data_IF_327679642297
#
_entry.id   IF_327679642297
#
_cell.length_a   1.000
_cell.length_b   1.000
_cell.length_c   1.000
_cell.angle_alpha   90.00
_cell.angle_beta   90.00
_cell.angle_gamma   90.00
#
_symmetry.space_group_name_H-M   'P 1'
#
loop_
_entity.id
_entity.type
_entity.pdbx_description
1 polymer ?
#
# COMPACT_ATOMS: atom_id res chain seq x y z
N UNK A 1 -4.79 21.65 -41.74
CA UNK A 1 -3.86 22.26 -40.32
C UNK A 1 -3.85 21.23 -39.17
N UNK A 2 -2.93 20.38 -38.97
CA UNK A 2 -2.68 19.62 -37.71
C UNK A 2 -2.70 20.55 -36.36
N UNK A 3 -3.86 20.10 -36.06
CA UNK A 3 -4.08 20.59 -34.74
C UNK A 3 -2.90 19.97 -33.56
N UNK A 4 -2.18 20.59 -33.14
CA UNK A 4 -1.41 19.73 -32.24
C UNK A 4 -2.44 19.00 -30.85
N UNK A 5 -1.92 17.88 -30.33
CA UNK A 5 -2.14 17.64 -29.46
C UNK A 5 -1.15 17.16 -28.62
N UNK A 6 -1.96 17.28 -26.81
CA UNK A 6 -1.18 16.71 -25.88
C UNK A 6 -1.12 15.45 -26.23
N UNK A 7 0.13 14.37 -26.05
CA UNK A 7 0.80 13.68 -26.12
C UNK A 7 -0.38 12.25 -24.61
N UNK A 8 -1.03 12.68 -24.35
CA UNK A 8 -2.15 12.04 -23.03
C UNK A 8 -3.49 12.98 -23.39
N UNK A 9 -4.48 11.77 -23.14
CA UNK A 9 -6.08 12.48 -23.47
C UNK A 9 -5.99 12.84 -21.78
N UNK A 10 -6.99 13.65 -21.84
CA UNK A 10 -7.33 14.52 -20.61
C UNK A 10 -7.88 13.29 -19.56
N UNK A 11 -8.65 12.84 -20.12
CA UNK A 11 -9.23 11.33 -19.30
C UNK A 11 -7.77 10.39 -18.62
N UNK A 12 -7.02 9.91 -19.49
CA UNK A 12 -5.91 9.53 -18.99
C UNK A 12 -5.12 9.98 -17.61
N UNK A 13 -5.09 11.74 -17.94
CA UNK A 13 -4.41 12.07 -16.74
C UNK A 13 -5.09 11.99 -15.85
N UNK A 14 -6.76 12.61 -15.72
CA UNK A 14 -7.46 12.77 -14.53
C UNK A 14 -7.86 11.63 -13.81
N UNK A 15 -7.58 10.06 -14.71
CA UNK A 15 -7.83 8.79 -14.35
C UNK A 15 -6.66 8.43 -13.52
N UNK A 16 -5.35 8.78 -13.50
CA UNK A 16 -4.22 8.61 -13.04
C UNK A 16 -4.32 9.15 -12.02
N UNK A 17 -4.68 10.97 -12.31
CA UNK A 17 -4.39 11.69 -11.03
C UNK A 17 -5.66 11.21 -9.74
N UNK A 18 -6.88 10.59 -10.06
CA UNK A 18 -8.07 9.87 -9.75
C UNK A 18 -7.79 8.90 -8.91
N UNK A 19 -6.49 8.01 -9.08
CA UNK A 19 -5.95 6.74 -9.07
C UNK A 19 -4.56 7.21 -7.66
N UNK A 20 -3.75 8.05 -8.35
CA UNK A 20 -3.02 8.34 -7.37
C UNK A 20 -3.43 9.19 -6.24
N UNK A 21 -4.23 10.10 -6.09
CA UNK A 21 -5.11 10.32 -4.69
C UNK A 21 -5.98 9.63 -3.63
N UNK A 22 -6.25 8.31 -4.73
CA UNK A 22 -6.70 7.41 -3.51
C UNK A 22 -5.72 7.08 -2.62
N UNK A 23 -4.32 6.61 -3.73
CA UNK A 23 -3.54 5.66 -3.08
C UNK A 23 -3.34 6.59 -2.05
N UNK A 24 -2.54 7.75 -2.22
CA UNK A 24 -2.47 8.98 -0.72
C UNK A 24 -3.77 8.87 0.22
N UNK A 25 -5.03 9.50 -0.21
CA UNK A 25 -6.03 9.22 1.21
C UNK A 25 -6.27 8.11 1.64
N UNK A 26 -5.52 6.66 0.98
CA UNK A 26 -5.38 5.24 2.13
C UNK A 26 -4.04 5.18 2.70
N UNK A 27 -2.85 6.05 2.36
CA UNK A 27 -1.77 5.73 2.94
C UNK A 27 -1.25 7.00 2.38
N UNK A 28 -1.21 7.99 3.25
CA UNK A 28 -0.34 9.36 3.01
C UNK A 28 1.45 9.27 3.58
N UNK A 29 2.18 8.32 1.99
CA UNK A 29 3.34 8.13 2.45
C UNK A 29 4.39 9.27 1.50
N UNK A 30 5.34 8.66 1.64
CA UNK A 30 6.43 9.52 0.58
C UNK A 30 6.28 9.40 -0.63
N UNK A 31 5.96 8.13 -0.82
CA UNK A 31 5.88 7.29 -2.62
C UNK A 31 4.52 7.80 -2.77
N UNK A 32 3.29 7.42 -2.12
CA UNK A 32 2.13 8.27 -2.59
C UNK A 32 2.22 9.41 -2.99
N UNK A 33 2.87 10.91 -2.02
CA UNK A 33 2.57 11.76 -2.49
C UNK A 33 3.65 11.99 -3.40
N UNK A 34 5.10 11.46 -3.90
CA UNK A 34 5.47 11.64 -5.27
C UNK A 34 4.30 11.29 -6.22
N UNK A 35 3.55 9.68 -6.26
CA UNK A 35 2.88 9.99 -7.49
C UNK A 35 1.75 10.65 -7.94
N UNK A 36 1.25 11.26 -6.62
CA UNK A 36 0.25 12.13 -6.61
C UNK A 36 0.59 13.53 -7.13
N UNK A 37 1.64 13.87 -6.45
CA UNK A 37 2.66 15.11 -7.48
C UNK A 37 3.00 14.97 -8.74
N UNK A 38 3.37 13.92 -9.43
CA UNK A 38 3.55 13.26 -10.87
C UNK A 38 2.35 13.73 -11.18
N UNK A 39 1.03 13.02 -10.93
CA UNK A 39 0.09 13.03 -11.33
C UNK A 39 -0.60 14.43 -11.83
N UNK A 40 -0.44 15.09 -10.61
CA UNK A 40 -0.92 16.76 -10.63
C UNK A 40 0.12 17.27 -11.55
N UNK A 41 1.41 17.15 -11.95
CA UNK A 41 2.42 18.01 -12.68
C UNK A 41 1.79 17.27 -14.04
N UNK A 42 1.11 16.23 -14.36
CA UNK A 42 0.98 16.10 -15.91
C UNK A 42 -0.24 16.79 -16.20
N UNK A 43 -1.49 17.27 -15.07
CA UNK A 43 -2.16 18.45 -15.37
C UNK A 43 -1.66 19.53 -15.80
N UNK A 44 -0.71 19.89 -14.52
CA UNK A 44 0.24 21.03 -15.10
C UNK A 44 0.36 21.39 -16.43
N UNK A 45 1.44 20.37 -16.95
CA UNK A 45 1.80 20.21 -18.49
C UNK A 45 0.61 20.15 -19.50
N UNK A 46 -0.88 19.49 -18.76
CA UNK A 46 -2.02 19.78 -20.17
C UNK A 46 -2.30 20.83 -19.77
N UNK A 47 -2.67 21.97 -19.03
CA UNK A 47 -2.81 23.25 -18.90
C UNK A 47 -2.39 24.51 -19.10
N UNK A 48 -0.57 23.97 -19.52
CA UNK A 48 -0.11 24.65 -20.44
C UNK A 48 -0.13 24.70 -21.60
N UNK A 49 -0.33 23.44 -22.28
CA UNK A 49 -0.50 23.08 -23.27
C UNK A 49 -1.59 23.90 -24.23
N UNK A 50 -2.67 23.15 -22.98
CA UNK A 50 -4.52 24.17 -23.33
C UNK A 50 -4.05 25.59 -23.47
N UNK A 51 -3.53 26.21 -22.17
CA UNK A 51 -3.28 27.64 -22.10
C UNK A 51 -2.74 28.21 -23.70
N UNK A 52 -1.68 27.69 -24.41
CA UNK A 52 -0.99 28.01 -25.58
C UNK A 52 -2.08 28.09 -26.31
N UNK A 53 -2.88 26.72 -26.50
CA UNK A 53 -3.81 26.62 -27.67
C UNK A 53 -5.34 27.29 -27.71
N UNK A 54 -5.18 28.01 -26.85
CA UNK A 54 -5.76 29.51 -26.78
C UNK A 54 -7.63 29.85 -26.23
N UNK A 55 -8.41 28.52 -25.76
CA UNK A 55 -9.81 28.16 -25.53
C UNK A 55 -10.49 28.21 -24.51
N UNK A 56 -9.43 28.81 -23.08
CA UNK A 56 -9.71 29.61 -21.86
C UNK A 56 -8.76 29.51 -21.32
N UNK A 57 -7.71 30.91 -21.43
CA UNK A 57 -6.33 31.31 -20.66
C UNK A 57 -6.64 31.26 -19.17
N UNK A 58 -7.91 31.91 -18.99
CA UNK A 58 -8.22 32.46 -17.41
C UNK A 58 -8.63 31.07 -16.57
N UNK A 59 -8.95 30.03 -17.23
CA UNK A 59 -9.46 28.99 -16.74
C UNK A 59 -7.95 27.89 -16.40
N UNK A 60 -7.21 28.02 -17.44
CA UNK A 60 -6.19 27.38 -17.75
C UNK A 60 -5.36 27.80 -16.47
N UNK A 61 -4.75 29.04 -16.50
CA UNK A 61 -4.41 30.05 -15.63
C UNK A 61 -4.44 29.58 -14.16
N UNK A 62 -5.91 29.43 -13.92
CA UNK A 62 -6.22 29.00 -12.22
C UNK A 62 -5.69 27.37 -11.82
N UNK A 63 -6.48 26.54 -13.06
CA UNK A 63 -5.79 25.28 -12.80
C UNK A 63 -4.28 25.33 -12.76
N UNK A 64 -3.11 25.60 -13.10
CA UNK A 64 -1.71 26.20 -13.34
C UNK A 64 -1.45 26.09 -11.52
N UNK A 65 -1.95 27.17 -11.44
CA UNK A 65 -1.46 27.89 -9.74
C UNK A 65 -2.52 26.68 -8.79
N UNK A 66 -3.49 26.14 -9.17
CA UNK A 66 -3.96 25.49 -7.72
C UNK A 66 -3.03 23.92 -7.75
N UNK A 67 -2.76 24.15 -9.06
CA UNK A 67 -1.47 22.86 -9.01
C UNK A 67 -0.18 23.03 -8.30
N UNK A 68 0.47 24.09 -8.18
CA UNK A 68 1.53 24.42 -7.43
C UNK A 68 0.78 24.56 -6.07
N UNK A 69 0.28 25.22 -5.59
CA UNK A 69 -0.69 25.75 -4.25
C UNK A 69 -0.60 23.69 -3.70
N UNK A 70 -1.52 22.49 -4.77
CA UNK A 70 -1.39 21.60 -3.90
C UNK A 70 -0.47 20.81 -4.14
N UNK A 71 0.50 21.07 -4.77
CA UNK A 71 2.18 20.41 -4.13
C UNK A 71 3.47 21.07 -3.06
N UNK A 72 2.85 22.05 -3.19
CA UNK A 72 3.35 22.56 -1.66
C UNK A 72 2.75 21.47 -0.60
N UNK A 73 1.53 21.55 -0.58
CA UNK A 73 1.21 20.74 0.42
C UNK A 73 1.59 19.54 0.47
N UNK A 74 2.12 18.64 -0.45
CA UNK A 74 3.05 17.06 -0.47
C UNK A 74 4.23 17.59 -0.64
N UNK A 75 4.97 18.41 -0.22
CA UNK A 75 6.49 18.13 -0.05
C UNK A 75 6.03 18.23 1.52
N UNK A 76 7.32 17.06 1.80
CA UNK A 76 7.87 16.29 2.62
C UNK A 76 8.07 17.60 4.31
N UNK A 77 6.72 16.67 5.47
CA UNK A 77 6.87 18.16 6.43
C UNK A 77 7.84 17.39 7.69
N UNK A 78 8.31 18.36 8.38
CA UNK A 78 8.79 18.57 9.54
C UNK A 78 7.58 17.49 10.10
N UNK A 79 8.24 16.77 11.36
CA UNK A 79 7.05 15.79 12.00
C UNK A 79 6.20 16.19 12.70
N UNK A 80 5.55 17.36 12.93
CA UNK A 80 4.99 18.39 13.75
C UNK A 80 3.38 18.87 13.42
N UNK A 81 2.68 18.20 12.05
CA UNK A 81 1.56 18.56 11.44
C UNK A 81 0.67 17.30 10.86
N UNK A 82 0.28 16.85 11.79
CA UNK A 82 -1.14 15.50 11.60
C UNK A 82 -2.46 16.14 10.44
N UNK A 83 -2.77 17.16 10.15
CA UNK A 83 -3.35 17.74 9.32
C UNK A 83 -2.92 17.89 8.00
N UNK A 84 -1.75 17.64 7.74
CA UNK A 84 -1.23 18.19 6.42
C UNK A 84 -1.49 17.22 5.49
N UNK A 85 -1.76 16.13 5.57
CA UNK A 85 -1.82 14.82 4.99
C UNK A 85 -3.63 14.95 4.53
N UNK A 86 -4.71 15.52 5.05
CA UNK A 86 -5.71 15.53 4.69
C UNK A 86 -5.99 17.22 3.97
N UNK A 87 -5.33 18.12 4.42
CA UNK A 87 -5.18 19.53 3.39
C UNK A 87 -4.53 18.94 2.03
N UNK A 88 -3.81 18.25 1.97
CA UNK A 88 -2.82 17.75 0.38
C UNK A 88 -4.11 17.39 -0.23
N UNK A 89 -4.70 16.20 0.24
CA UNK A 89 -5.76 15.52 0.05
C UNK A 89 -6.95 16.42 -1.05
N UNK A 90 -7.24 17.30 0.03
CA UNK A 90 -8.19 18.39 -0.56
C UNK A 90 -7.89 18.39 -1.45
N UNK A 91 -6.28 19.62 -1.92
CA UNK A 91 -5.94 20.71 -2.65
C UNK A 91 -5.99 19.51 -3.69
N UNK A 92 -5.26 18.36 -3.62
CA UNK A 92 -5.27 17.73 -4.72
C UNK A 92 -7.07 17.14 -5.54
N UNK A 93 -7.89 16.86 -4.83
CA UNK A 93 -9.18 16.75 -4.92
C UNK A 93 -9.70 18.19 -5.45
N UNK A 94 -9.04 19.43 -5.23
CA UNK A 94 -10.01 20.67 -6.22
C UNK A 94 -9.12 20.75 -7.01
N UNK A 95 -8.00 20.55 -6.98
CA UNK A 95 -7.36 20.71 -8.66
C UNK A 95 -8.16 19.68 -9.83
N UNK A 96 -8.09 18.75 -9.42
CA UNK A 96 -8.72 17.11 -10.07
C UNK A 96 -9.70 17.40 -10.82
N UNK A 97 -10.75 18.28 -9.55
CA UNK A 97 -12.22 18.63 -10.15
C UNK A 97 -12.54 19.49 -10.95
N UNK A 98 -11.43 20.86 -11.37
CA UNK A 98 -11.30 21.65 -11.96
C UNK A 98 -10.79 20.82 -13.03
N UNK A 99 -9.97 20.64 -13.62
CA UNK A 99 -9.28 19.82 -14.55
C UNK A 99 -10.63 19.27 -15.58
N UNK A 100 -11.12 18.35 -14.87
CA UNK A 100 -12.21 17.86 -15.52
C UNK A 100 -13.46 18.55 -15.55
N UNK A 101 -13.68 19.48 -15.06
CA UNK A 101 -14.80 20.41 -15.55
C UNK A 101 -13.97 21.27 -17.12
N UNK A 102 -12.95 21.70 -16.60
CA UNK A 102 -12.18 22.41 -17.60
C UNK A 102 -11.93 21.43 -19.22
N UNK A 103 -12.36 20.18 -18.53
CA UNK A 103 -11.96 19.02 -20.33
C UNK A 103 -13.42 18.57 -20.69
N UNK A 104 -13.85 19.04 -19.89
CA UNK A 104 -15.54 18.72 -20.22
C UNK A 104 -15.51 17.15 -19.31
N UNK A 105 -15.00 16.37 -18.56
CA UNK A 105 -15.28 15.27 -18.32
C UNK A 105 -16.09 15.45 -16.87
N UNK A 106 -17.29 14.61 -16.71
CA UNK A 106 -17.94 14.67 -15.41
C UNK A 106 -16.99 14.22 -14.30
N UNK A 107 -17.47 14.97 -13.37
CA UNK A 107 -16.32 14.80 -12.17
C UNK A 107 -16.34 13.29 -11.65
N UNK A 108 -15.33 12.69 -10.55
CA UNK A 108 -15.62 11.68 -10.73
C UNK A 108 -15.81 11.73 -9.04
N UNK A 109 -16.83 10.48 -8.29
CA UNK A 109 -16.58 10.75 -7.50
C UNK A 109 -15.57 10.72 -6.39
N UNK A 110 -15.32 11.88 -5.33
CA UNK A 110 -14.50 11.96 -4.27
C UNK A 110 -13.88 10.78 -3.41
N UNK A 111 -12.63 9.78 -3.50
CA UNK A 111 -12.43 8.72 -2.70
C UNK A 111 -12.62 8.88 -1.51
N UNK A 112 -13.59 8.01 -0.67
CA UNK A 112 -13.96 8.29 0.88
C UNK A 112 -12.71 7.52 0.97
N UNK A 113 -12.93 8.06 2.54
CA UNK A 113 -11.31 8.14 3.23
C UNK A 113 -11.38 6.52 3.33
N UNK A 114 -9.96 6.13 3.29
CA UNK A 114 -9.52 4.92 3.49
C UNK A 114 -9.83 3.18 3.66
N UNK A 115 -9.66 2.68 2.59
CA UNK A 115 -9.75 1.35 2.96
C UNK A 115 -9.67 1.02 4.36
N UNK A 116 -10.89 0.09 5.09
CA UNK A 116 -10.57 -0.45 5.77
C UNK A 116 -9.63 -1.25 6.34
N UNK A 117 -8.94 -2.07 7.22
CA UNK A 117 -7.70 -3.16 7.39
C UNK A 117 -8.15 -4.22 6.45
N UNK A 118 -9.50 -4.71 7.09
CA UNK A 118 -10.81 -5.59 6.47
C UNK A 118 -10.42 -5.26 4.76
N UNK A 119 -10.72 -4.34 4.17
CA UNK A 119 -10.77 -4.25 2.41
C UNK A 119 -8.77 -3.54 1.82
N UNK A 120 -8.11 -3.73 2.78
CA UNK A 120 -7.11 -3.42 2.56
C UNK A 120 -5.78 -4.71 2.82
N UNK A 121 -6.32 -5.59 3.35
CA UNK A 121 -5.74 -6.86 3.68
C UNK A 121 -6.11 -7.86 2.68
N UNK A 122 -7.64 -7.81 2.40
CA UNK A 122 -8.37 -8.38 1.14
C UNK A 122 -7.15 -7.65 -0.07
N UNK A 123 -7.26 -6.39 -0.55
CA UNK A 123 -6.34 -5.83 -1.65
C UNK A 123 -5.22 -6.62 -1.61
N UNK A 124 -4.10 -6.86 -0.52
CA UNK A 124 -2.66 -7.37 -0.20
C UNK A 124 -3.02 -9.11 -0.61
N UNK A 125 -4.00 -9.49 -0.35
CA UNK A 125 -4.24 -10.68 -0.97
C UNK A 125 -4.60 -11.12 -2.05
N UNK A 126 -5.50 -10.46 -2.72
CA UNK A 126 -5.67 -10.28 -4.20
C UNK A 126 -3.71 -9.70 -5.15
N UNK A 127 -3.52 -8.82 -4.33
CA UNK A 127 -2.01 -8.62 -4.83
C UNK A 127 -1.07 -9.46 -5.44
N UNK A 128 -1.23 -10.38 -3.75
CA UNK A 128 -0.24 -11.54 -3.69
C UNK A 128 -0.73 -12.58 -5.04
N UNK A 129 -2.02 -12.89 -4.72
CA UNK A 129 -2.64 -13.63 -6.10
C UNK A 129 -2.00 -13.30 -7.72
N UNK A 130 -2.34 -12.27 -7.82
CA UNK A 130 -1.62 -11.56 -9.38
C UNK A 130 -0.17 -11.87 -8.98
N UNK A 131 0.56 -11.11 -8.48
CA UNK A 131 2.00 -11.63 -8.04
C UNK A 131 2.44 -13.11 -8.46
N UNK A 132 1.65 -14.04 -7.29
CA UNK A 132 1.93 -15.52 -7.69
C UNK A 132 1.89 -16.11 -8.59
N UNK A 133 1.13 -15.63 -9.69
CA UNK A 133 0.98 -16.03 -11.06
C UNK A 133 2.17 -15.90 -11.97
N UNK A 134 3.14 -15.18 -11.01
CA UNK A 134 4.60 -14.41 -12.40
C UNK A 134 5.70 -15.02 -11.32
N UNK A 135 5.43 -14.73 -10.12
CA UNK A 135 6.56 -15.22 -8.97
C UNK A 135 6.41 -16.38 -8.39
N UNK A 136 7.09 -17.50 -8.22
CA UNK A 136 6.57 -18.50 -7.00
C UNK A 136 6.67 -18.01 -5.73
N UNK A 137 5.72 -17.77 -5.23
CA UNK A 137 5.60 -17.64 -3.90
C UNK A 137 5.15 -18.47 -3.25
N UNK A 138 5.54 -19.91 -3.28
CA UNK A 138 5.30 -21.23 -2.64
C UNK A 138 5.54 -21.81 -1.23
N UNK A 139 5.67 -21.17 -0.67
CA UNK A 139 6.32 -21.10 1.03
C UNK A 139 4.55 -20.75 1.73
N UNK A 140 4.36 -21.70 2.45
CA UNK A 140 3.03 -21.22 3.16
C UNK A 140 2.95 -20.18 4.40
N UNK A 141 3.95 -19.87 4.17
CA UNK A 141 4.34 -18.43 5.21
C UNK A 141 4.30 -17.17 4.58
N UNK A 142 4.20 -17.16 2.86
CA UNK A 142 4.45 -16.08 1.83
C UNK A 142 3.60 -14.79 2.20
N UNK A 143 2.37 -15.36 1.68
CA UNK A 143 0.80 -14.86 1.93
C UNK A 143 0.87 -14.05 2.74
N UNK A 144 1.29 -14.50 4.40
CA UNK A 144 0.87 -14.01 5.47
C UNK A 144 2.24 -13.05 5.21
N UNK A 145 3.40 -13.22 5.15
CA UNK A 145 4.64 -12.13 4.97
C UNK A 145 4.21 -11.29 4.35
N UNK A 146 3.82 -11.39 2.84
CA UNK A 146 3.49 -10.11 2.23
C UNK A 146 2.30 -9.28 2.43
N UNK A 147 1.38 -10.21 2.89
CA UNK A 147 -0.11 -9.04 3.56
C UNK A 147 0.47 -8.47 4.92
N UNK A 148 1.13 -8.91 5.62
CA UNK A 148 1.65 -8.09 6.51
C UNK A 148 2.67 -6.85 6.51
N UNK A 149 3.75 -7.25 5.23
CA UNK A 149 4.42 -5.98 4.83
C UNK A 149 3.87 -5.36 4.54
N UNK A 150 3.44 -5.49 2.99
CA UNK A 150 1.34 -4.99 3.34
C UNK A 150 0.69 -3.87 4.32
N UNK A 151 0.47 -4.31 5.56
CA UNK A 151 0.01 -3.32 6.45
C UNK A 151 0.44 -2.86 7.01
N UNK A 152 1.97 -3.09 7.23
CA UNK A 152 2.67 -2.60 8.00
C UNK A 152 3.05 -1.00 7.49
N UNK A 153 3.06 -1.40 6.31
CA UNK A 153 3.53 -0.11 4.78
C UNK A 153 2.37 0.94 5.41
N UNK A 154 0.62 0.18 5.46
CA UNK A 154 -0.26 0.79 5.53
C UNK A 154 -0.34 1.52 6.59
N UNK A 155 0.45 1.32 7.43
CA UNK A 155 0.28 1.71 9.38
C UNK A 155 1.22 2.72 9.28
N UNK A 156 2.44 2.65 8.98
CA UNK A 156 3.75 3.57 9.03
C UNK A 156 4.13 3.41 7.66
N UNK A 157 3.88 4.46 6.81
CA UNK A 157 4.72 4.70 5.04
C UNK A 157 6.45 4.99 5.37
N UNK A 158 6.59 4.98 6.33
CA UNK A 158 8.34 5.41 7.01
C UNK A 158 8.48 3.82 7.35
N UNK A 159 8.08 2.69 7.84
CA UNK A 159 8.44 1.82 8.29
C UNK A 159 9.64 0.51 7.73
N UNK A 160 10.50 0.47 8.35
CA UNK A 160 11.35 -0.22 7.63
C UNK A 160 10.96 -1.41 8.14
N UNK A 161 10.35 -2.11 8.67
CA UNK A 161 10.08 -3.53 9.02
C UNK A 161 8.90 -4.43 8.55
N UNK A 162 9.14 -5.98 8.66
CA UNK A 162 8.15 -7.35 8.67
C UNK A 162 7.44 -6.96 10.08
N UNK A 163 6.99 -6.04 10.23
CA UNK A 163 5.79 -5.71 11.46
C UNK A 163 6.32 -5.94 13.09
N UNK A 164 5.56 -4.94 14.06
CA UNK A 164 4.29 -4.88 14.26
C UNK A 164 3.73 -3.68 14.66
N UNK A 165 2.50 -3.01 14.15
CA UNK A 165 2.08 -2.27 15.40
C UNK A 165 0.52 -2.57 15.56
N UNK A 166 -0.19 -3.73 15.56
CA UNK A 166 -0.53 -4.26 16.98
C UNK A 166 -0.93 -5.74 16.94
N UNK A 167 -0.16 -6.27 18.18
CA UNK A 167 -0.95 -7.15 19.22
C UNK A 167 -2.12 -6.45 19.70
N UNK A 168 -3.35 -6.73 18.69
CA UNK A 168 -4.65 -7.14 19.75
C UNK A 168 -4.54 -7.69 20.33
N UNK A 169 -5.09 -7.45 21.84
CA UNK A 169 -5.14 -8.05 22.95
C UNK A 169 -6.35 -9.11 22.57
N UNK A 170 -6.83 -10.05 21.50
CA UNK A 170 -7.49 -10.76 21.20
C UNK A 170 -7.04 -12.03 20.69
N UNK A 171 -6.13 -12.80 21.40
CA UNK A 171 -6.14 -14.38 21.23
C UNK A 171 -5.29 -14.89 22.42
N UNK A 172 -6.22 -14.84 23.82
CA UNK A 172 -5.72 -15.69 24.57
C UNK A 172 -6.80 -16.66 24.51
N UNK A 173 -6.72 -17.77 23.63
CA UNK A 173 -6.83 -19.00 23.62
C UNK A 173 -5.50 -19.99 23.46
N UNK A 174 -5.44 -20.21 25.16
CA UNK A 174 -4.48 -21.42 25.32
C UNK A 174 -4.98 -22.64 24.55
N UNK A 175 -3.84 -22.82 23.91
CA UNK A 175 -3.95 -24.11 23.76
C UNK A 175 -2.95 -24.97 24.55
N UNK A 176 -3.89 -25.73 25.39
CA UNK A 176 -3.91 -27.18 26.20
C UNK A 176 -2.85 -27.94 25.47
N UNK A 177 -2.38 -28.53 25.98
CA UNK A 177 -1.57 -29.67 25.35
C UNK A 177 -2.00 -31.03 25.68
N UNK A 178 -3.25 -31.79 25.23
CA UNK A 178 -3.73 -32.65 25.12
C UNK A 178 -4.37 -33.10 23.90
N UNK A 179 -4.50 -32.62 23.09
CA UNK A 179 -4.48 -33.05 21.55
C UNK A 179 -3.16 -33.81 20.60
N UNK A 180 -2.49 -34.12 20.94
CA UNK A 180 -1.17 -34.61 19.99
C UNK A 180 -1.53 -35.87 20.16
N UNK A 181 -2.75 -36.62 20.00
CA UNK A 181 -3.04 -38.45 19.39
C UNK A 181 -3.40 -38.30 18.15
N UNK A 182 -1.85 -39.46 18.03
CA UNK A 182 -1.61 -40.61 17.16
C UNK A 182 -1.63 -40.01 15.45
N UNK A 183 -0.25 -39.93 15.24
CA UNK A 183 -0.11 -40.62 13.64
C UNK A 183 0.97 -40.82 13.54
N UNK A 184 1.23 -42.67 13.82
CA UNK A 184 2.74 -43.20 13.47
C UNK A 184 2.78 -42.84 12.07
N UNK A 185 4.13 -42.92 11.42
CA UNK A 185 4.43 -43.76 10.61
C UNK A 185 5.71 -43.59 10.01
N UNK A 186 6.97 -44.56 10.29
CA UNK A 186 7.89 -45.08 9.69
C UNK A 186 9.33 -43.74 10.03
N UNK A 187 10.17 -44.43 10.45
CA UNK A 187 11.09 -45.12 10.59
C UNK A 187 11.86 -44.89 9.42
N UNK A 188 13.28 -44.16 9.52
CA UNK A 188 14.47 -44.87 8.81
C UNK A 188 15.60 -43.77 9.45
N UNK A 189 16.59 -45.04 10.08
CA UNK A 189 18.05 -45.40 10.34
C UNK A 189 18.81 -43.62 10.20
N UNK A 190 19.93 -43.72 11.06
CA UNK A 190 21.35 -43.17 11.34
C UNK A 190 21.23 -42.25 12.52
N UNK A 191 21.82 -42.67 13.40
CA UNK A 191 23.29 -42.96 13.85
C UNK A 191 23.47 -43.78 15.48
N UNK A 192 24.04 -44.79 15.90
CA UNK A 192 24.58 -44.97 16.69
C UNK A 192 26.17 -44.34 17.19
N UNK A 193 27.14 -44.48 18.45
CA UNK A 193 26.35 -45.16 18.95
C UNK A 193 26.73 -44.97 20.68
N UNK A 194 25.61 -45.70 21.42
CA UNK A 194 25.65 -45.94 22.95
C UNK A 194 27.23 -46.16 23.51
N UNK A 195 27.09 -45.05 24.68
CA UNK A 195 28.29 -45.47 25.70
C UNK A 195 27.68 -46.06 27.22
N UNK A 196 27.59 -47.43 27.67
CA UNK A 196 27.30 -47.93 28.71
C UNK A 196 27.33 -47.27 29.89
N UNK A 197 26.62 -47.22 30.66
CA UNK A 197 26.55 -48.17 32.18
C UNK A 197 25.13 -47.72 32.91
N UNK A 198 24.95 -49.20 33.26
CA UNK A 198 23.80 -49.80 33.61
C UNK A 198 24.42 -50.30 34.93
N UNK A 199 23.64 -50.97 35.94
CA UNK A 199 23.74 -50.71 37.31
C UNK A 199 24.42 -51.67 38.27
N UNK A 200 24.43 -51.34 39.49
CA UNK A 200 25.27 -52.17 41.10
C UNK A 200 24.49 -53.19 41.02
N UNK A 201 24.43 -54.44 41.19
CA UNK A 201 23.72 -55.64 41.57
C UNK A 201 23.82 -55.52 43.11
N UNK A 202 22.45 -55.97 43.60
CA UNK A 202 22.09 -56.84 45.32
C UNK A 202 23.33 -57.12 45.57
N UNK A 203 23.42 -57.09 46.96
CA UNK A 203 23.81 -58.34 47.88
C UNK A 203 23.37 -59.28 48.36
N UNK A 204 23.18 -60.01 48.34
CA UNK A 204 22.64 -61.34 49.47
C UNK A 204 23.41 -62.76 49.44
N UNK A 205 23.69 -62.76 50.92
CA UNK A 205 24.18 -64.12 51.36
C UNK A 205 25.13 -65.21 51.01
N UNK A 206 26.26 -65.48 51.60
CA UNK A 206 26.81 -66.18 52.44
C UNK A 206 28.22 -66.10 52.87
#
# INVERSE_FOLDING_TARGET
>A
MNRLTYPRTAQAIATRARRSLGAYRAVPGREAAHELDRALHDMWGYATFAFHDGDDRHQWKKIMQKVLDAELHLKPATPDRPDRPVQAANAAIQVINDFERATGITPGPTPSTLYTRAEAEQAANAAFDCLNTYIQLDHWNDRRFVTRAFLAFLDDPNSPYPYPSHDSDEDDEELTPEETGERENSLLYWLGPRTDAAPRPQEDNQ
#
